data_IF_702435331450
#
_entry.id   IF_702435331450
#
_cell.length_a   1.000
_cell.length_b   1.000
_cell.length_c   1.000
_cell.angle_alpha   90.00
_cell.angle_beta   90.00
_cell.angle_gamma   90.00
#
_symmetry.space_group_name_H-M   'P 1'
#
loop_
_entity.id
_entity.type
_entity.pdbx_description
1 polymer ?
#
# COMPACT_ATOMS: atom_id res chain seq x y z
N UNK A 1 18.97 2.75 9.00
CA UNK A 1 17.77 3.29 7.53
C UNK A 1 16.80 3.10 8.53
N UNK A 2 15.77 4.33 8.22
CA UNK A 2 14.47 4.06 8.41
C UNK A 2 13.33 3.71 7.16
N UNK A 3 13.23 2.01 7.44
CA UNK A 3 12.67 1.41 6.17
C UNK A 3 10.96 1.58 6.21
N UNK A 4 10.71 1.37 4.92
CA UNK A 4 9.37 1.89 4.24
C UNK A 4 8.98 -0.17 5.13
N UNK A 5 7.37 0.19 5.76
CA UNK A 5 6.96 -1.33 5.77
C UNK A 5 5.31 -1.00 5.05
N UNK A 6 5.24 -2.29 4.20
CA UNK A 6 4.05 -2.52 3.67
C UNK A 6 3.13 -3.57 4.21
N UNK A 7 1.92 -2.84 4.61
CA UNK A 7 0.97 -3.42 5.82
C UNK A 7 0.18 -3.89 4.63
N UNK A 8 -0.49 -5.23 4.54
CA UNK A 8 -1.60 -5.17 3.62
C UNK A 8 -2.99 -6.09 4.76
N UNK A 9 -3.93 -5.21 4.70
CA UNK A 9 -5.36 -5.79 5.54
C UNK A 9 -5.95 -6.65 4.50
N UNK A 10 -6.07 -8.02 5.18
CA UNK A 10 -6.76 -8.94 4.21
C UNK A 10 -7.78 -9.98 4.91
N UNK A 11 -8.49 -10.26 4.17
CA UNK A 11 -9.70 -11.35 4.91
C UNK A 11 -10.10 -12.33 3.50
N UNK A 12 -9.95 -13.80 4.19
CA UNK A 12 -10.55 -14.49 2.74
C UNK A 12 -10.22 -14.80 1.70
N UNK A 13 -8.93 -13.98 1.57
CA UNK A 13 -8.23 -14.34 0.23
C UNK A 13 -6.88 -14.37 0.12
N UNK A 14 -6.28 -16.05 0.23
CA UNK A 14 -4.87 -16.07 -0.06
C UNK A 14 -4.26 -15.91 -1.67
N UNK A 15 -4.29 -16.00 -2.12
CA UNK A 15 -4.06 -15.33 -3.93
C UNK A 15 -4.00 -13.99 -3.53
N UNK A 16 -3.04 -13.27 -2.15
CA UNK A 16 -3.35 -11.81 -2.19
C UNK A 16 -2.13 -11.20 -3.50
N UNK A 17 -3.11 -10.43 -4.12
CA UNK A 17 -2.71 -9.25 -5.41
C UNK A 17 -1.65 -8.42 -4.98
N UNK A 18 -1.89 -8.04 -3.87
CA UNK A 18 -1.26 -6.45 -3.21
C UNK A 18 0.28 -7.16 -3.20
N UNK A 19 0.41 -8.39 -2.57
CA UNK A 19 1.63 -9.07 -1.93
C UNK A 19 2.39 -9.36 -3.01
N UNK A 20 1.48 -10.04 -4.49
CA UNK A 20 2.60 -10.03 -5.89
C UNK A 20 2.68 -8.77 -6.36
N UNK A 21 2.14 -8.15 -6.56
CA UNK A 21 2.86 -6.75 -6.78
C UNK A 21 3.79 -6.00 -6.34
N UNK A 22 3.91 -6.18 -4.87
CA UNK A 22 4.79 -5.66 -3.87
C UNK A 22 5.86 -6.53 -4.10
N UNK A 23 6.11 -8.12 -4.68
CA UNK A 23 7.20 -8.26 -4.67
C UNK A 23 7.67 -8.36 -6.46
N UNK A 24 6.74 -7.94 -7.40
CA UNK A 24 7.40 -7.65 -8.88
C UNK A 24 7.97 -6.14 -8.44
N UNK A 25 7.95 -5.36 -7.61
CA UNK A 25 8.08 -4.09 -7.73
C UNK A 25 9.66 -4.15 -6.96
N UNK A 26 10.27 -5.19 -6.27
CA UNK A 26 11.54 -5.62 -5.46
C UNK A 26 11.38 -5.89 -4.10
N UNK A 27 10.40 -5.31 -3.78
CA UNK A 27 10.35 -5.32 -1.83
C UNK A 27 10.52 -6.18 -1.33
N UNK A 28 11.45 -6.59 -0.67
CA UNK A 28 11.64 -7.65 0.52
C UNK A 28 10.66 -8.35 1.20
N UNK A 29 10.38 -9.74 1.89
CA UNK A 29 9.67 -10.52 2.86
C UNK A 29 9.40 -9.63 4.12
N UNK A 30 10.54 -9.28 4.65
CA UNK A 30 11.27 -8.75 5.74
C UNK A 30 10.04 -7.45 5.97
N UNK A 31 9.95 -6.64 4.83
CA UNK A 31 8.94 -5.56 4.92
C UNK A 31 7.49 -5.44 4.33
N UNK A 32 6.79 -6.75 4.59
CA UNK A 32 5.61 -6.79 4.06
C UNK A 32 5.25 -7.63 5.39
N UNK A 33 4.02 -6.93 5.70
CA UNK A 33 2.95 -7.45 6.85
C UNK A 33 1.89 -7.57 6.04
N UNK A 34 1.51 -8.65 5.91
CA UNK A 34 -0.27 -9.69 5.91
C UNK A 34 -0.85 -9.74 7.49
N UNK A 35 -1.79 -8.71 7.76
CA UNK A 35 -2.48 -8.82 8.80
C UNK A 35 -3.82 -9.77 8.02
N UNK A 36 -3.96 -10.53 8.99
CA UNK A 36 -5.08 -11.41 8.84
C UNK A 36 -6.75 -10.97 9.68
N UNK A 37 -7.75 -10.93 9.37
CA UNK A 37 -8.99 -10.86 10.19
C UNK A 37 -9.22 -12.15 10.87
N UNK A 38 -9.03 -13.03 10.12
CA UNK A 38 -9.56 -14.46 11.12
C UNK A 38 -8.08 -15.59 11.19
N UNK A 39 -7.96 -15.77 12.17
CA UNK A 39 -6.56 -16.87 12.17
C UNK A 39 -6.69 -18.18 11.84
N UNK A 40 -7.91 -18.93 11.62
CA UNK A 40 -8.34 -20.06 10.61
C UNK A 40 -7.81 -19.64 9.16
N UNK A 41 -7.69 -18.45 8.41
CA UNK A 41 -6.97 -18.66 7.44
C UNK A 41 -5.30 -18.56 7.39
N UNK A 42 -4.85 -18.53 8.65
CA UNK A 42 -3.17 -18.39 8.33
C UNK A 42 -2.39 -19.74 7.91
N UNK A 43 -3.11 -20.81 7.98
CA UNK A 43 -2.29 -21.92 7.35
C UNK A 43 -2.46 -22.25 5.63
N UNK A 44 -3.87 -21.53 5.27
CA UNK A 44 -4.01 -20.99 3.62
C UNK A 44 -3.14 -20.07 3.19
N UNK A 45 -2.46 -18.77 3.98
CA UNK A 45 -2.40 -18.44 3.08
C UNK A 45 -0.39 -18.21 3.57
N UNK A 46 -0.21 -19.28 4.31
CA UNK A 46 1.69 -19.89 4.34
C UNK A 46 1.52 -20.66 3.46
N UNK A 47 0.73 -21.89 2.93
CA UNK A 47 0.56 -22.72 1.96
C UNK A 47 0.84 -21.76 0.79
N UNK A 48 0.04 -20.76 0.30
CA UNK A 48 -0.16 -19.62 -0.91
C UNK A 48 1.34 -19.08 -1.11
N UNK A 49 1.46 -17.91 -0.12
CA UNK A 49 2.72 -17.44 -0.16
C UNK A 49 4.15 -17.56 0.20
N UNK A 50 4.04 -18.53 0.73
CA UNK A 50 5.10 -19.23 1.35
C UNK A 50 5.57 -18.87 2.71
N UNK A 51 6.28 -19.66 3.17
CA UNK A 51 7.26 -19.16 4.82
C UNK A 51 7.21 -18.39 5.05
N UNK A 52 8.27 -17.40 3.97
CA UNK A 52 8.66 -16.31 4.25
C UNK A 52 8.24 -14.78 4.19
N UNK A 53 6.93 -14.68 4.23
CA UNK A 53 5.97 -13.92 4.10
C UNK A 53 5.43 -13.46 5.87
N UNK A 54 5.45 -12.32 6.10
CA UNK A 54 5.34 -11.99 7.97
C UNK A 54 3.56 -11.67 7.63
N UNK A 55 2.99 -13.03 8.23
CA UNK A 55 1.84 -12.95 8.40
C UNK A 55 1.56 -12.78 10.23
N UNK A 56 0.62 -11.65 10.60
CA UNK A 56 0.34 -11.21 11.59
C UNK A 56 -1.50 -11.71 11.69
N UNK A 57 -1.87 -12.28 12.95
CA UNK A 57 -3.32 -13.04 13.15
C UNK A 57 -3.55 -11.91 14.56
N UNK A 58 -4.49 -11.67 14.56
CA UNK A 58 -5.29 -10.86 16.02
C UNK A 58 -6.41 -11.02 15.90
N UNK A 59 -7.54 -11.00 16.82
CA UNK A 59 -8.69 -10.90 16.89
C UNK A 59 -9.68 -10.08 16.80
N UNK A 60 -10.34 -9.75 15.49
CA UNK A 60 -10.64 -8.74 15.51
C UNK A 60 -11.95 -9.07 14.16
N UNK A 61 -13.47 -8.60 14.31
CA UNK A 61 -14.56 -9.01 13.84
C UNK A 61 -14.68 -8.18 12.28
N UNK A 62 -13.38 -6.89 11.98
CA UNK A 62 -13.94 -6.11 10.88
C UNK A 62 -12.65 -5.96 10.60
N UNK A 63 -12.78 -4.91 9.04
CA UNK A 63 -11.97 -3.74 8.87
C UNK A 63 -10.90 -3.15 9.30
N UNK A 64 -11.86 -2.19 10.30
CA UNK A 64 -11.30 -1.34 10.96
C UNK A 64 -10.28 -1.57 12.45
N UNK A 65 -10.83 -2.90 12.73
CA UNK A 65 -10.07 -4.08 13.58
C UNK A 65 -8.71 -4.25 13.08
N UNK A 66 -8.73 -4.84 12.13
CA UNK A 66 -7.83 -5.38 11.28
C UNK A 66 -6.53 -4.33 10.81
N UNK A 67 -6.83 -3.07 10.45
CA UNK A 67 -5.92 -1.98 9.89
C UNK A 67 -5.38 -1.47 11.58
N UNK A 68 -6.07 -1.65 13.12
CA UNK A 68 -5.51 -1.27 14.20
C UNK A 68 -4.44 -1.98 14.47
N UNK A 69 -5.09 -3.37 14.20
CA UNK A 69 -3.75 -4.40 14.61
C UNK A 69 -2.78 -4.67 14.00
N UNK A 70 -2.96 -3.73 12.66
CA UNK A 70 -1.87 -3.71 11.64
C UNK A 70 -0.84 -2.17 12.55
N UNK A 71 -1.62 -1.09 12.86
CA UNK A 71 -0.81 0.20 13.41
C UNK A 71 -0.32 -0.56 14.90
N UNK A 72 -0.80 -1.30 15.74
CA UNK A 72 -0.32 -1.44 16.82
C UNK A 72 0.47 -2.44 16.72
N UNK A 73 1.19 -2.85 15.76
CA UNK A 73 2.33 -3.83 15.21
C UNK A 73 3.62 -3.44 15.37
N UNK A 74 3.61 -2.24 14.56
CA UNK A 74 4.51 -1.10 14.38
C UNK A 74 5.19 -0.35 15.52
N UNK A 75 6.04 -0.02 15.77
CA UNK A 75 6.46 1.17 16.65
C UNK A 75 6.25 2.63 16.45
N UNK A 76 5.85 3.75 16.85
CA UNK A 76 5.66 4.55 17.20
C UNK A 76 6.97 5.53 16.27
N UNK A 77 6.09 5.86 15.51
CA UNK A 77 7.34 6.68 13.95
C UNK A 77 7.60 5.78 12.56
N UNK A 78 7.32 4.76 12.88
CA UNK A 78 7.55 3.67 11.64
C UNK A 78 6.81 4.06 10.38
N UNK A 79 7.50 4.19 9.08
CA UNK A 79 7.05 4.65 8.13
C UNK A 79 5.77 3.76 7.49
N UNK A 80 4.64 3.88 7.10
CA UNK A 80 3.73 2.74 7.07
C UNK A 80 3.00 2.81 6.19
N UNK A 81 3.12 2.17 4.89
CA UNK A 81 1.87 2.04 3.97
C UNK A 81 1.15 1.18 3.84
N UNK A 82 -0.22 1.31 3.84
CA UNK A 82 -1.30 0.70 4.48
C UNK A 82 -2.22 -0.01 3.03
N UNK A 83 -2.05 -0.67 2.62
CA UNK A 83 -3.10 -1.55 1.45
C UNK A 83 -3.76 -2.22 1.97
N UNK A 84 -5.15 -2.77 1.08
CA UNK A 84 -5.79 -3.83 0.64
C UNK A 84 -5.58 -5.11 -0.58
N UNK A 85 -6.02 -5.65 -0.06
CA UNK A 85 -5.53 -6.73 -0.86
C UNK A 85 -5.49 -7.53 -2.03
N UNK A 86 -6.27 -6.52 -2.79
CA UNK A 86 -6.49 -6.68 -4.26
C UNK A 86 -6.02 -5.69 -5.49
N UNK A 87 -4.82 -4.90 -4.75
CA UNK A 87 -3.99 -4.25 -5.43
C UNK A 87 -3.02 -4.66 -6.57
N UNK A 88 -3.68 -4.69 -7.74
CA UNK A 88 -2.73 -5.38 -9.08
C UNK A 88 -1.49 -4.71 -9.39
N UNK A 89 -1.09 -3.30 -9.31
CA UNK A 89 -0.22 -2.47 -9.86
C UNK A 89 -0.32 -0.75 -9.19
N UNK A 90 1.01 -0.68 -8.84
CA UNK A 90 1.24 0.87 -8.29
C UNK A 90 1.37 1.95 -9.49
N UNK A 91 0.50 2.84 -9.49
CA UNK A 91 0.70 3.61 -11.17
C UNK A 91 0.33 5.28 -10.41
N UNK A 92 2.01 6.45 -11.35
CA UNK A 92 1.72 7.55 -11.08
C UNK A 92 1.34 8.69 -12.09
N UNK A 93 0.50 9.79 -11.94
CA UNK A 93 -0.01 10.12 -12.96
C UNK A 93 1.49 10.94 -13.84
N UNK A 94 1.86 11.25 -14.83
CA UNK A 94 2.70 12.06 -15.61
C UNK A 94 1.90 12.74 -16.38
N UNK A 95 1.97 14.16 -16.30
CA UNK A 95 1.52 15.64 -17.15
C UNK A 95 2.20 15.47 -18.15
N UNK A 96 1.30 15.43 -19.66
CA UNK A 96 2.27 15.62 -20.87
C UNK A 96 2.36 16.91 -21.28
N UNK A 97 3.84 17.44 -21.13
CA UNK A 97 3.91 18.79 -21.70
C UNK A 97 3.01 19.03 -22.81
N UNK A 98 2.39 20.33 -23.01
CA UNK A 98 1.20 20.46 -24.27
C UNK A 98 0.00 20.19 -24.60
N UNK A 99 -0.22 19.07 -23.57
CA UNK A 99 -1.50 18.38 -23.50
C UNK A 99 -2.52 18.00 -22.47
N UNK A 100 -3.25 18.83 -22.20
CA UNK A 100 -4.35 18.77 -21.06
C UNK A 100 -4.34 17.24 -20.10
N UNK A 101 -3.96 16.37 -21.25
CA UNK A 101 -4.46 14.93 -20.83
C UNK A 101 -3.55 14.25 -20.55
N UNK A 102 -2.60 13.69 -19.27
CA UNK A 102 -1.76 13.21 -18.60
C UNK A 102 -1.71 11.82 -18.76
N UNK A 103 -1.22 10.86 -18.44
CA UNK A 103 -0.69 9.83 -18.49
C UNK A 103 -0.45 8.77 -17.41
N UNK A 104 -0.74 8.04 -17.20
CA UNK A 104 -0.49 6.66 -15.80
C UNK A 104 0.50 5.90 -16.20
N UNK A 105 1.57 5.87 -15.37
CA UNK A 105 3.04 5.38 -15.83
C UNK A 105 2.77 4.08 -14.26
N UNK A 106 3.46 3.05 -14.82
CA UNK A 106 3.50 2.13 -13.90
C UNK A 106 4.30 2.26 -13.10
N UNK A 107 4.52 2.36 -11.32
CA UNK A 107 6.10 2.41 -11.04
C UNK A 107 6.46 1.41 -10.35
N UNK A 108 7.72 1.23 -10.79
CA UNK A 108 8.68 0.11 -10.53
C UNK A 108 9.81 0.49 -9.59
N UNK A 109 10.04 1.79 -9.07
CA UNK A 109 10.94 1.90 -8.15
C UNK A 109 9.88 2.43 -6.92
N UNK A 110 9.23 1.66 -6.19
CA UNK A 110 8.27 2.00 -5.32
C UNK A 110 9.03 2.59 -3.90
N UNK A 111 10.13 2.05 -3.76
CA UNK A 111 10.68 2.57 -2.25
C UNK A 111 10.68 4.04 -2.97
N UNK A 112 11.48 4.41 -3.87
CA UNK A 112 11.98 5.96 -4.12
C UNK A 112 10.90 6.56 -4.20
N UNK A 113 9.44 6.17 -5.00
CA UNK A 113 8.86 6.42 -4.70
C UNK A 113 7.72 7.29 -3.21
N UNK A 114 7.78 6.31 -2.66
CA UNK A 114 7.24 6.63 -1.29
C UNK A 114 7.88 7.18 -0.21
N UNK A 115 9.35 7.37 -0.71
CA UNK A 115 10.74 8.00 0.25
C UNK A 115 10.15 9.24 0.26
N UNK A 116 10.01 9.88 -1.13
CA UNK A 116 9.93 11.28 -1.89
C UNK A 116 8.68 11.80 -1.27
N UNK A 117 7.21 10.53 -0.63
CA UNK A 117 6.06 10.74 -0.15
C UNK A 117 6.62 11.55 0.97
N UNK A 118 6.97 10.24 2.04
CA UNK A 118 7.54 10.89 3.48
C UNK A 118 8.31 11.89 3.81
N UNK A 119 9.01 12.01 2.65
CA UNK A 119 9.86 13.19 3.17
C UNK A 119 9.10 14.44 2.56
N UNK A 120 8.17 14.57 1.46
CA UNK A 120 7.44 15.51 1.31
C UNK A 120 6.11 15.69 2.50
N UNK A 121 6.01 14.35 2.93
CA UNK A 121 5.21 14.84 4.20
C UNK A 121 6.09 15.21 5.51
N UNK A 122 6.84 14.72 5.68
CA UNK A 122 7.71 15.42 6.97
C UNK A 122 7.92 16.91 6.84
N UNK A 123 8.16 17.25 5.20
CA UNK A 123 8.24 18.59 5.53
C UNK A 123 7.61 19.42 5.94
N UNK A 124 5.92 19.30 5.23
CA UNK A 124 4.86 19.60 5.57
C UNK A 124 4.01 19.27 6.79
N UNK A 125 4.68 18.61 8.26
CA UNK A 125 4.27 18.45 9.17
C UNK A 125 2.54 17.30 8.88
N UNK A 126 2.83 16.77 7.87
CA UNK A 126 1.61 15.62 7.48
C UNK A 126 2.21 14.00 7.94
N UNK A 127 1.08 13.71 8.89
CA UNK A 127 0.96 12.30 9.51
C UNK A 127 0.50 11.28 8.83
N UNK A 128 -0.34 11.95 8.21
CA UNK A 128 -1.57 11.15 7.07
C UNK A 128 -1.40 11.40 5.66
N UNK A 129 -1.95 10.66 4.59
CA UNK A 129 -1.31 10.84 3.14
C UNK A 129 -2.26 9.72 2.72
N UNK A 130 -3.06 9.94 1.78
CA UNK A 130 -3.95 8.96 1.13
C UNK A 130 -3.57 9.24 -0.78
N UNK A 131 -3.65 7.69 -0.90
CA UNK A 131 -3.51 7.41 -2.60
C UNK A 131 -5.11 7.75 -3.19
N UNK A 132 -4.67 7.65 -4.52
CA UNK A 132 -5.77 7.84 -5.11
C UNK A 132 -6.38 6.23 -5.62
N UNK A 133 -7.65 5.73 -5.17
CA UNK A 133 -7.91 4.17 -5.63
C UNK A 133 -8.29 4.22 -7.09
N UNK A 134 -7.79 4.76 -8.10
CA UNK A 134 -8.49 4.64 -9.07
C UNK A 134 -7.74 4.41 -10.45
N UNK A 135 -7.95 3.85 -11.65
CA UNK A 135 -7.47 3.86 -12.97
C UNK A 135 -7.82 4.85 -13.78
N UNK A 136 -9.30 5.40 -13.29
CA UNK A 136 -10.00 6.00 -14.44
C UNK A 136 -9.00 7.47 -14.33
N UNK A 137 -8.32 7.70 -15.90
CA UNK A 137 -7.70 8.83 -16.26
C UNK A 137 -8.31 9.99 -16.21
N UNK A 138 -9.71 10.02 -16.32
CA UNK A 138 -10.18 10.98 -16.92
C UNK A 138 -10.75 11.71 -15.20
N UNK A 139 -10.91 10.97 -14.17
CA UNK A 139 -11.23 11.10 -12.53
C UNK A 139 -10.00 11.44 -12.44
N UNK A 140 -8.97 11.69 -12.74
CA UNK A 140 -7.83 12.18 -12.19
C UNK A 140 -7.20 13.47 -12.23
N UNK A 141 -8.01 13.68 -13.87
CA UNK A 141 -7.71 14.67 -14.89
C UNK A 141 -8.44 15.54 -14.36
N UNK A 142 -9.95 15.44 -13.71
CA UNK A 142 -10.63 16.09 -12.77
C UNK A 142 -10.28 16.97 -11.65
N UNK A 143 -9.86 16.10 -10.45
CA UNK A 143 -8.72 16.04 -9.14
C UNK A 143 -7.60 17.22 -9.65
N UNK A 144 -6.89 17.48 -10.12
CA UNK A 144 -5.74 17.83 -10.64
C UNK A 144 -6.25 19.24 -10.93
N UNK A 145 -7.20 19.51 -12.05
CA UNK A 145 -8.03 20.72 -12.77
C UNK A 145 -8.47 21.26 -11.17
N UNK A 146 -9.19 20.96 -10.49
CA UNK A 146 -9.73 21.55 -9.17
C UNK A 146 -8.79 22.13 -8.08
N UNK A 147 -7.51 21.86 -8.42
CA UNK A 147 -6.37 22.36 -7.74
C UNK A 147 -6.51 21.88 -6.00
N UNK A 148 -7.22 20.51 -6.17
CA UNK A 148 -7.36 19.68 -4.94
C UNK A 148 -6.12 19.01 -4.94
N UNK A 149 -5.10 19.54 -4.27
CA UNK A 149 -4.05 18.42 -3.82
C UNK A 149 -4.32 17.86 -2.75
N UNK A 150 -4.48 16.16 -2.25
CA UNK A 150 -4.95 15.40 -1.50
C UNK A 150 -3.75 15.33 -1.45
#
# INVERSE_FOLDING_TARGET
MNNIYYAIASYHRPKCKTYRALKECGIEDERIVISLNDSNDFKTYVEELGSQAQIITRRGNNVASNRNNILNYFENGAKIILLDDDIRDFRKWEEKQGNKCGAQKKITELDKTFNEVFSFMQKNNIHFMGCLPTTNNMNIASYVKKGETY
#
